data_IF_528460895323
#
_entry.id   IF_528460895323
#
_cell.length_a   1.000
_cell.length_b   1.000
_cell.length_c   1.000
_cell.angle_alpha   90.00
_cell.angle_beta   90.00
_cell.angle_gamma   90.00
#
_symmetry.space_group_name_H-M   'P 1'
#
loop_
_entity.id
_entity.type
_entity.pdbx_description
1 polymer ?
#
# COMPACT_ATOMS: atom_id res chain seq x y z
N UNK A 1 12.35 25.26 -54.44
CA UNK A 1 12.40 23.76 -54.75
C UNK A 1 12.86 23.37 -53.21
N UNK A 2 11.88 22.78 -52.73
CA UNK A 2 12.34 21.65 -51.59
C UNK A 2 12.57 20.54 -51.68
N UNK A 3 14.00 19.25 -51.45
CA UNK A 3 14.14 18.66 -51.78
C UNK A 3 13.89 17.60 -50.61
N UNK A 4 12.32 16.60 -50.97
CA UNK A 4 12.51 15.99 -49.97
C UNK A 4 13.50 14.75 -49.79
N UNK A 5 13.44 14.77 -48.85
CA UNK A 5 14.51 13.60 -48.36
C UNK A 5 13.91 12.39 -48.04
N UNK A 6 13.78 10.94 -48.98
CA UNK A 6 13.40 9.95 -48.73
C UNK A 6 13.61 9.35 -47.10
N UNK A 7 13.03 9.56 -46.47
CA UNK A 7 13.46 8.39 -45.10
C UNK A 7 13.47 7.16 -45.61
N UNK A 8 14.81 6.42 -44.60
CA UNK A 8 15.06 5.14 -45.27
C UNK A 8 14.70 4.30 -44.08
N UNK A 9 13.83 3.02 -44.76
CA UNK A 9 13.63 2.06 -43.66
C UNK A 9 12.74 1.44 -43.38
N UNK A 10 11.55 0.36 -43.95
CA UNK A 10 10.48 -0.09 -43.27
C UNK A 10 10.97 -0.45 -41.31
N UNK A 11 10.38 0.47 -40.89
CA UNK A 11 9.80 0.67 -39.32
C UNK A 11 8.69 -0.74 -39.56
N UNK A 12 9.49 -1.69 -39.42
CA UNK A 12 8.52 -3.34 -39.10
C UNK A 12 8.39 -2.62 -37.87
N UNK A 13 6.75 -2.83 -37.67
CA UNK A 13 6.48 -3.07 -35.94
C UNK A 13 6.41 -4.02 -35.68
N UNK A 14 7.76 -3.46 -34.78
CA UNK A 14 8.21 -4.87 -34.20
C UNK A 14 6.72 -5.19 -32.93
N UNK A 15 5.66 -5.80 -33.44
CA UNK A 15 5.10 -6.65 -32.47
C UNK A 15 5.07 -7.16 -30.83
N UNK A 16 5.72 -6.18 -30.51
CA UNK A 16 5.83 -6.36 -28.94
C UNK A 16 4.32 -6.97 -28.51
N UNK A 17 4.57 -8.20 -28.37
CA UNK A 17 3.32 -9.52 -27.68
C UNK A 17 3.60 -8.78 -25.73
N UNK A 18 3.20 -7.76 -25.51
CA UNK A 18 3.10 -7.28 -24.20
C UNK A 18 2.22 -8.56 -23.80
N UNK A 19 3.00 -8.89 -22.80
CA UNK A 19 2.51 -9.96 -21.23
C UNK A 19 1.41 -9.70 -21.06
N UNK A 20 0.26 -10.13 -20.37
CA UNK A 20 -0.78 -9.37 -19.88
C UNK A 20 -0.72 -9.58 -18.32
N UNK A 21 -0.92 -8.21 -17.95
CA UNK A 21 -0.39 -8.54 -16.33
C UNK A 21 -1.84 -8.07 -15.71
N UNK A 22 -2.21 -8.80 -15.05
CA UNK A 22 -3.26 -8.82 -13.80
C UNK A 22 -3.18 -8.35 -12.57
N UNK A 23 -3.97 -7.94 -11.68
CA UNK A 23 -4.26 -7.56 -10.33
C UNK A 23 -5.18 -8.60 -9.71
N UNK A 24 -4.36 -9.71 -9.55
CA UNK A 24 -4.94 -11.09 -8.42
C UNK A 24 -5.14 -11.08 -7.03
N UNK A 25 -4.99 -9.41 -6.13
CA UNK A 25 -5.52 -9.57 -4.76
C UNK A 25 -5.12 -7.96 -4.40
N UNK A 26 -5.93 -7.85 -3.65
CA UNK A 26 -5.49 -6.43 -3.08
C UNK A 26 -5.88 -6.33 -1.68
N UNK A 27 -4.80 -5.21 -1.10
CA UNK A 27 -4.87 -5.15 0.74
C UNK A 27 -4.75 -3.79 0.92
N UNK A 28 -5.24 -2.81 2.14
CA UNK A 28 -5.70 -1.80 2.71
C UNK A 28 -5.51 -1.81 3.81
N UNK A 29 -4.52 -0.42 4.00
CA UNK A 29 -4.54 0.24 5.50
C UNK A 29 -4.72 1.41 5.47
N UNK A 30 -5.70 2.46 6.06
CA UNK A 30 -6.30 3.69 5.69
C UNK A 30 -6.74 4.40 6.49
N UNK A 31 -6.38 5.28 6.43
CA UNK A 31 -7.45 6.65 7.45
C UNK A 31 -8.60 6.35 8.30
N UNK A 32 -9.39 5.27 6.83
CA UNK A 32 -10.74 4.98 6.54
C UNK A 32 -10.86 3.58 7.33
N UNK A 33 -9.34 2.94 7.73
CA UNK A 33 -9.59 1.87 8.57
C UNK A 33 -8.85 0.51 7.68
N UNK A 34 -9.33 -0.96 8.14
CA UNK A 34 -8.09 -1.92 7.59
C UNK A 34 -9.35 -2.38 6.80
N UNK A 35 -9.02 -3.47 5.68
CA UNK A 35 -9.43 -4.36 4.92
C UNK A 35 -10.08 -3.30 4.02
N UNK A 36 -9.93 -3.97 2.98
CA UNK A 36 -10.24 -3.37 1.16
C UNK A 36 -11.92 -3.47 1.10
N UNK A 37 -12.74 -4.40 1.83
CA UNK A 37 -14.34 -4.41 1.58
C UNK A 37 -14.88 -3.19 2.71
N UNK A 38 -14.06 -3.32 4.01
CA UNK A 38 -14.73 -2.31 4.93
C UNK A 38 -14.02 -0.70 4.55
N UNK A 39 -12.96 -0.50 3.80
CA UNK A 39 -12.47 0.86 3.32
C UNK A 39 -13.69 1.52 1.86
N UNK A 40 -13.64 0.52 1.42
CA UNK A 40 -14.04 0.15 -0.13
C UNK A 40 -15.76 0.82 -0.01
N UNK A 41 -16.64 -0.01 1.31
CA UNK A 41 -17.94 0.26 1.89
C UNK A 41 -18.07 2.08 2.28
N UNK A 42 -16.81 2.60 3.27
CA UNK A 42 -17.06 3.61 3.67
C UNK A 42 -16.53 4.74 2.61
N UNK A 43 -15.97 4.60 1.59
CA UNK A 43 -15.92 5.59 0.26
C UNK A 43 -17.10 5.80 -0.11
N UNK A 44 -18.16 4.44 -0.49
CA UNK A 44 -18.80 4.81 -0.75
C UNK A 44 -19.93 5.58 -0.62
N UNK A 45 -19.75 5.32 0.97
CA UNK A 45 -20.63 6.37 1.56
C UNK A 45 -20.14 7.79 2.10
N UNK A 46 -18.84 7.95 1.51
CA UNK A 46 -18.71 9.51 1.35
C UNK A 46 -17.95 9.77 2.69
N UNK A 47 -17.46 8.51 3.31
CA UNK A 47 -17.01 8.78 4.38
C UNK A 47 -15.51 9.53 4.72
N UNK A 48 -14.83 10.16 5.66
CA UNK A 48 -13.75 11.34 5.24
C UNK A 48 -12.71 10.71 6.93
N UNK A 49 -11.99 10.26 6.40
CA UNK A 49 -10.86 9.91 7.43
C UNK A 49 -10.25 10.55 8.15
N UNK A 50 -10.28 12.15 8.13
CA UNK A 50 -9.91 13.24 8.63
C UNK A 50 -10.70 13.33 9.70
N UNK A 51 -9.63 13.29 10.82
CA UNK A 51 -10.22 13.29 12.27
C UNK A 51 -8.99 14.87 13.08
N UNK A 52 -10.01 15.09 14.07
CA UNK A 52 -8.64 15.45 15.29
C UNK A 52 -7.49 14.91 15.48
N UNK A 53 -6.03 15.11 15.62
CA UNK A 53 -5.11 14.47 16.03
C UNK A 53 -5.46 13.88 17.18
N UNK A 54 -4.98 12.81 17.51
CA UNK A 54 -4.94 11.88 18.48
C UNK A 54 -3.50 11.49 19.10
N UNK A 55 -2.42 11.46 18.44
CA UNK A 55 -1.42 10.55 18.46
C UNK A 55 -0.19 11.61 19.36
N UNK A 56 -0.69 12.69 19.00
CA UNK A 56 0.51 13.90 20.28
C UNK A 56 -0.86 15.23 20.40
N UNK A 57 0.09 16.05 21.58
CA UNK A 57 -0.51 17.20 21.92
C UNK A 57 -0.31 18.11 20.82
N UNK A 58 -1.88 19.07 19.69
CA UNK A 58 -1.54 19.70 19.15
C UNK A 58 -2.01 21.16 19.32
N UNK A 59 -2.39 21.52 20.87
CA UNK A 59 -2.39 22.72 21.36
C UNK A 59 -1.62 24.06 20.52
N UNK A 60 -0.86 23.82 19.96
CA UNK A 60 0.33 25.10 20.01
C UNK A 60 0.46 24.91 18.49
N UNK A 61 -0.26 23.90 17.63
CA UNK A 61 0.39 24.09 16.15
C UNK A 61 -1.63 24.11 15.80
N UNK A 62 -1.18 25.24 14.44
CA UNK A 62 -2.45 25.95 13.49
C UNK A 62 -3.65 24.62 13.13
N UNK A 63 -2.77 23.42 12.49
CA UNK A 63 -3.66 22.86 11.99
C UNK A 63 -3.83 21.57 13.29
N UNK A 64 -4.97 20.75 13.81
CA UNK A 64 -5.31 20.22 14.47
C UNK A 64 -5.79 18.46 14.06
N UNK A 65 -6.09 18.97 12.72
CA UNK A 65 -6.52 17.50 11.69
C UNK A 65 -5.86 16.99 11.06
N UNK A 66 -5.84 15.47 10.83
CA UNK A 66 -5.09 14.56 10.10
C UNK A 66 -5.69 13.11 9.84
N UNK A 67 -5.48 12.55 8.47
CA UNK A 67 -5.88 11.58 8.12
C UNK A 67 -4.71 10.31 9.13
N UNK A 68 -5.42 10.09 10.47
CA UNK A 68 -4.65 8.68 11.18
C UNK A 68 -5.41 7.62 10.68
N UNK A 69 -4.10 6.62 10.79
CA UNK A 69 -5.17 5.59 10.79
C UNK A 69 -5.82 4.74 12.29
N UNK A 70 -6.96 4.55 12.22
CA UNK A 70 -7.67 4.06 12.86
C UNK A 70 -6.64 3.10 13.64
N UNK A 71 -6.36 2.63 14.96
CA UNK A 71 -5.57 1.35 15.81
C UNK A 71 -6.81 0.98 16.63
N UNK A 72 -6.49 -0.63 16.58
CA UNK A 72 -8.32 -0.69 17.48
C UNK A 72 -8.01 -2.86 17.24
N UNK A 73 -9.31 -3.12 17.39
CA UNK A 73 -9.62 -3.88 17.36
C UNK A 73 -10.39 -4.42 15.70
N UNK A 74 -9.82 -5.36 14.87
CA UNK A 74 -9.95 -5.83 13.33
C UNK A 74 -11.44 -5.91 12.87
N UNK A 75 -12.36 -6.22 14.18
CA UNK A 75 -13.72 -6.38 13.95
C UNK A 75 -14.91 -5.21 14.08
N UNK A 76 -13.86 -4.35 14.20
CA UNK A 76 -14.23 -2.69 14.47
C UNK A 76 -14.23 -1.66 12.75
N UNK A 77 -13.28 -2.35 12.26
CA UNK A 77 -12.79 -2.38 10.76
C UNK A 77 -11.51 -1.29 11.35
N UNK A 78 -11.18 -1.29 12.17
CA UNK A 78 -9.61 -0.72 12.84
C UNK A 78 -8.75 -1.93 12.52
N UNK A 79 -7.46 -0.65 12.44
CA UNK A 79 -6.53 -1.74 12.28
C UNK A 79 -5.35 -2.38 13.65
N UNK A 80 -5.99 -3.95 13.71
CA UNK A 80 -5.12 -3.97 14.36
C UNK A 80 -3.71 -4.42 14.12
N UNK A 81 -2.62 -3.93 14.60
CA UNK A 81 -1.16 -4.31 14.58
C UNK A 81 -0.64 -5.47 15.03
N UNK A 82 -1.23 -6.37 16.19
CA UNK A 82 -0.91 -7.18 16.94
C UNK A 82 -1.12 -8.74 16.29
N UNK A 83 -2.05 -8.65 15.05
CA UNK A 83 -2.69 -9.43 14.37
C UNK A 83 -1.35 -10.04 13.27
N UNK A 84 -0.54 -8.90 12.75
CA UNK A 84 0.22 -9.12 11.42
C UNK A 84 1.79 -9.35 12.02
N UNK A 85 2.03 -8.68 13.11
CA UNK A 85 3.46 -8.27 14.06
C UNK A 85 3.80 -8.30 14.91
N UNK A 86 5.01 -9.32 15.88
CA UNK A 86 4.56 -9.60 17.36
C UNK A 86 4.94 -7.79 17.85
N UNK A 87 4.27 -7.85 18.86
CA UNK A 87 4.94 -6.54 19.73
C UNK A 87 5.94 -6.33 19.73
N UNK A 88 6.89 -7.35 20.14
CA UNK A 88 8.05 -7.35 20.20
C UNK A 88 8.83 -6.80 19.01
N UNK A 89 8.58 -6.98 17.75
CA UNK A 89 9.09 -6.48 16.63
C UNK A 89 8.34 -5.06 16.04
N UNK A 90 7.53 -5.09 16.34
CA UNK A 90 6.86 -3.42 16.43
C UNK A 90 7.41 -2.40 16.85
N UNK A 91 8.08 -2.61 17.75
CA UNK A 91 8.92 -1.75 18.94
C UNK A 91 10.68 -1.32 18.02
N UNK A 92 10.53 -2.28 17.07
CA UNK A 92 12.12 -1.82 16.11
C UNK A 92 11.45 -1.09 14.61
N UNK A 93 10.44 -1.45 14.49
CA UNK A 93 10.10 -1.12 12.88
C UNK A 93 8.95 0.72 13.13
N UNK A 94 9.46 1.60 12.07
CA UNK A 94 8.00 2.65 11.41
C UNK A 94 6.84 1.75 11.75
N UNK A 95 5.83 2.55 12.03
CA UNK A 95 4.32 2.58 11.70
C UNK A 95 3.94 2.09 10.22
N UNK A 96 4.42 2.78 9.62
CA UNK A 96 4.81 3.04 7.85
C UNK A 96 4.87 1.03 7.38
N UNK A 97 5.85 0.36 8.50
CA UNK A 97 6.17 -0.35 7.81
C UNK A 97 5.09 -1.76 8.46
N UNK A 98 4.58 -1.67 9.12
CA UNK A 98 3.51 -2.81 10.07
C UNK A 98 2.16 -2.36 9.25
N UNK A 99 2.07 -1.12 8.77
CA UNK A 99 1.25 -0.76 7.97
C UNK A 99 1.06 -1.71 6.49
N UNK A 100 2.42 -1.78 5.81
CA UNK A 100 2.85 -2.16 4.87
C UNK A 100 2.59 -3.46 4.74
N UNK A 101 2.79 -4.45 5.76
CA UNK A 101 2.81 -5.92 6.69
C UNK A 101 1.29 -6.19 6.15
N UNK A 102 0.39 -5.70 6.88
CA UNK A 102 -1.00 -5.68 7.14
C UNK A 102 -1.54 -5.61 5.77
N UNK A 103 -1.35 -4.34 4.82
CA UNK A 103 -2.14 -4.63 3.91
C UNK A 103 -1.80 -5.70 2.67
N UNK A 104 0.01 -5.88 2.74
CA UNK A 104 0.53 -6.95 1.91
C UNK A 104 0.17 -8.68 2.91
N UNK A 105 -0.53 -8.96 3.71
CA UNK A 105 -1.37 -9.87 4.12
C UNK A 105 -2.50 -10.35 3.42
N UNK A 106 -3.72 -9.12 3.82
CA UNK A 106 -4.38 -9.33 2.71
C UNK A 106 -5.05 -9.12 1.51
N UNK A 107 -3.22 -8.61 0.90
CA UNK A 107 -3.00 -8.91 -0.69
C UNK A 107 -3.15 -10.40 -0.79
N UNK A 108 -1.67 -11.11 -0.05
CA UNK A 108 -1.22 -12.25 -0.28
C UNK A 108 -2.95 -13.31 -0.16
N UNK A 109 -3.77 -12.98 0.77
CA UNK A 109 -4.61 -13.49 0.72
C UNK A 109 -5.77 -13.70 0.04
N UNK A 110 -5.89 -12.73 -0.39
CA UNK A 110 -6.46 -12.30 -1.49
C UNK A 110 -6.71 -12.81 -2.87
N UNK A 111 -5.40 -12.68 -3.00
CA UNK A 111 -4.91 -13.38 -4.31
C UNK A 111 -4.95 -15.04 -4.26
N UNK A 112 -4.93 -15.81 -3.33
CA UNK A 112 -4.54 -16.71 -3.22
C UNK A 112 -3.51 -17.53 -3.49
N UNK A 113 -2.40 -16.30 -3.38
CA UNK A 113 -1.06 -17.07 -4.31
C UNK A 113 -0.22 -17.43 -2.95
N UNK A 114 0.23 -19.02 -3.34
CA UNK A 114 1.45 -19.73 -2.34
C UNK A 114 2.19 -19.90 -3.35
N UNK A 115 3.52 -19.72 -3.19
CA UNK A 115 4.83 -20.64 -3.70
C UNK A 115 4.48 -22.23 -3.48
N UNK A 116 4.27 -22.62 -4.23
CA UNK A 116 4.69 -24.35 -3.62
C UNK A 116 6.01 -25.15 -4.09
N UNK A 117 6.74 -24.51 -4.95
CA UNK A 117 7.94 -24.80 -5.46
C UNK A 117 9.04 -24.08 -5.51
N UNK A 118 9.93 -23.81 -5.24
CA UNK A 118 11.71 -23.39 -5.42
C UNK A 118 11.30 -22.60 -6.40
N UNK A 119 10.85 -23.16 -7.82
CA UNK A 119 10.84 -22.19 -9.06
C UNK A 119 9.64 -20.96 -9.05
N UNK A 120 8.35 -21.32 -7.92
CA UNK A 120 7.46 -20.23 -7.52
C UNK A 120 8.31 -19.10 -6.71
N UNK A 121 8.86 -19.75 -5.77
CA UNK A 121 9.53 -18.82 -4.83
C UNK A 121 10.41 -17.82 -5.51
N UNK A 122 11.50 -18.37 -6.57
CA UNK A 122 12.14 -18.06 -7.78
C UNK A 122 11.84 -16.75 -8.66
N UNK A 123 10.40 -17.01 -8.41
CA UNK A 123 9.72 -16.02 -9.20
C UNK A 123 8.89 -15.29 -8.82
N UNK A 124 8.47 -15.04 -7.64
CA UNK A 124 7.95 -14.36 -6.74
C UNK A 124 8.71 -13.31 -6.34
N UNK A 125 8.56 -11.82 -6.38
CA UNK A 125 8.83 -10.90 -5.76
C UNK A 125 7.91 -9.81 -4.90
N UNK A 126 8.95 -9.46 -4.22
CA UNK A 126 8.01 -8.53 -3.40
C UNK A 126 9.22 -6.87 -3.73
N UNK A 127 7.87 -6.12 -4.00
CA UNK A 127 8.69 -4.73 -4.21
C UNK A 127 7.78 -4.11 -3.16
N UNK A 128 8.30 -3.17 -1.83
CA UNK A 128 7.37 -2.11 -1.46
C UNK A 128 7.96 -0.50 -1.31
N UNK A 129 7.37 0.10 -1.97
CA UNK A 129 7.50 1.10 -2.21
C UNK A 129 7.10 2.65 -1.16
N UNK A 130 8.01 3.20 -0.52
CA UNK A 130 7.74 3.97 0.80
C UNK A 130 8.51 5.68 0.53
N UNK A 131 7.88 6.30 0.59
CA UNK A 131 8.00 8.15 0.65
C UNK A 131 9.53 8.48 1.68
N UNK A 132 9.26 9.18 2.13
CA UNK A 132 9.92 9.65 3.82
C UNK A 132 10.09 8.20 4.20
N UNK A 133 8.97 7.79 4.15
CA UNK A 133 9.13 6.62 5.66
C UNK A 133 8.53 6.63 7.22
N UNK A 134 9.64 6.54 7.97
CA UNK A 134 9.50 6.79 9.19
C UNK A 134 9.94 8.09 10.09
N UNK A 135 9.30 9.42 9.83
CA UNK A 135 10.01 10.57 9.90
C UNK A 135 10.25 10.64 12.06
N UNK A 136 9.14 9.66 12.34
CA UNK A 136 9.33 9.34 13.91
C UNK A 136 11.04 8.42 14.21
N UNK A 137 11.60 7.83 13.14
CA UNK A 137 12.72 7.15 13.53
C UNK A 137 14.03 7.61 12.83
N UNK A 138 13.80 8.69 12.27
CA UNK A 138 14.89 9.89 11.65
C UNK A 138 14.59 10.68 13.05
N UNK A 139 14.35 11.19 13.21
CA UNK A 139 14.08 11.88 14.76
C UNK A 139 14.67 11.72 16.33
N UNK A 140 14.44 10.42 16.08
CA UNK A 140 15.31 10.08 17.57
C UNK A 140 16.63 9.90 17.19
#
# INVERSE_FOLDING_TARGET
>A
MLCAGKLPGNLESVDMELRRVVVTGIGAVTPLGAGVDNVWGRILNAESGATGIQSFDVSDLAAKIACEVPIGESESGSFNPDEHVSPKDQRKMGKFIVFAMGAAAEAIEDSGWKPESDEDAERTGVMIGSGIGGLETIAE
#
